data_IF_975253405011
#
_entry.id   IF_975253405011
#
_cell.length_a   1.000
_cell.length_b   1.000
_cell.length_c   1.000
_cell.angle_alpha   90.00
_cell.angle_beta   90.00
_cell.angle_gamma   90.00
#
_symmetry.space_group_name_H-M   'P 1'
#
loop_
_entity.id
_entity.type
_entity.pdbx_description
1 polymer ?
#
# COMPACT_ATOMS: atom_id res chain seq x y z
N UNK A 1 -24.28 -48.26 -5.26
CA UNK A 1 -23.21 -49.19 -5.14
C UNK A 1 -22.00 -48.36 -4.85
N UNK A 2 -21.74 -49.17 -3.97
CA UNK A 2 -20.51 -49.05 -3.03
C UNK A 2 -19.21 -49.64 -3.83
N UNK A 3 -18.32 -48.89 -3.93
CA UNK A 3 -16.78 -48.80 -4.28
C UNK A 3 -15.78 -48.35 -3.31
N UNK A 4 -15.44 -48.87 -2.44
CA UNK A 4 -14.10 -48.71 -1.61
C UNK A 4 -12.90 -49.24 -2.38
N UNK A 5 -11.61 -48.25 -2.38
CA UNK A 5 -10.54 -48.44 -3.06
C UNK A 5 -9.39 -47.81 -2.07
N UNK A 6 -8.98 -48.93 -1.39
CA UNK A 6 -7.99 -48.97 -0.54
C UNK A 6 -6.51 -49.24 -0.65
N UNK A 7 -5.53 -48.33 -1.40
CA UNK A 7 -4.33 -48.54 -1.56
C UNK A 7 -3.04 -47.18 -1.04
N UNK A 8 -2.40 -48.00 0.28
CA UNK A 8 -1.25 -47.31 0.90
C UNK A 8 -0.30 -47.50 -0.06
N UNK A 9 0.74 -46.38 0.47
CA UNK A 9 2.28 -46.63 0.92
C UNK A 9 2.90 -45.68 1.33
N UNK A 10 3.27 -45.57 2.45
CA UNK A 10 4.57 -44.83 3.13
C UNK A 10 5.96 -45.49 2.12
N UNK A 11 6.83 -44.32 2.11
CA UNK A 11 8.17 -44.32 2.17
C UNK A 11 9.34 -43.75 2.00
N UNK A 12 9.95 -43.39 2.30
CA UNK A 12 11.03 -42.24 1.78
C UNK A 12 11.34 -40.74 1.87
N UNK A 13 12.60 -39.91 2.19
CA UNK A 13 13.71 -40.40 2.58
C UNK A 13 14.62 -39.19 3.23
N UNK A 14 14.79 -38.73 4.94
CA UNK A 14 15.38 -38.22 5.20
C UNK A 14 17.09 -37.87 4.60
N UNK A 15 17.66 -36.99 4.31
CA UNK A 15 18.86 -36.63 4.28
C UNK A 15 19.19 -35.04 5.07
N UNK A 16 20.51 -35.80 6.03
CA UNK A 16 20.86 -34.62 6.84
C UNK A 16 21.33 -33.61 5.94
N UNK A 17 21.08 -32.28 6.46
CA UNK A 17 21.65 -31.12 6.42
C UNK A 17 22.66 -30.19 6.62
N UNK A 18 23.42 -30.21 6.08
CA UNK A 18 25.06 -29.36 6.42
C UNK A 18 24.79 -27.70 6.71
N UNK A 19 25.22 -27.60 8.18
CA UNK A 19 25.46 -26.34 8.41
C UNK A 19 26.57 -25.36 7.56
N UNK A 20 25.24 -24.00 6.82
CA UNK A 20 26.81 -23.73 6.39
C UNK A 20 27.32 -22.55 7.04
N UNK A 21 28.67 -22.16 6.78
CA UNK A 21 29.58 -21.81 7.94
C UNK A 21 28.94 -20.37 8.12
N UNK A 22 29.27 -19.65 9.07
CA UNK A 22 29.10 -18.02 9.51
C UNK A 22 30.39 -17.37 8.82
N UNK A 23 30.05 -16.22 7.95
CA UNK A 23 31.23 -15.18 7.78
C UNK A 23 31.53 -14.60 8.96
N UNK A 24 32.87 -14.61 8.72
CA UNK A 24 33.79 -13.50 9.76
C UNK A 24 33.32 -12.46 9.86
N UNK A 25 33.30 -11.93 11.12
CA UNK A 25 33.10 -10.73 11.19
C UNK A 25 34.84 -9.62 11.19
N UNK A 26 34.47 -8.77 9.62
CA UNK A 26 35.75 -8.17 9.69
C UNK A 26 36.28 -6.54 10.23
N UNK A 27 36.59 -6.49 11.43
CA UNK A 27 36.74 -5.36 12.02
C UNK A 27 37.57 -4.87 11.67
N UNK A 28 37.34 -3.91 10.76
CA UNK A 28 38.01 -2.66 10.20
C UNK A 28 38.00 -1.62 11.18
N UNK A 29 38.86 -1.37 12.33
CA UNK A 29 39.31 -0.14 12.76
C UNK A 29 39.56 0.96 11.36
N UNK A 30 39.14 1.97 11.55
CA UNK A 30 40.16 3.36 10.76
C UNK A 30 39.63 4.65 11.25
N UNK A 31 40.77 5.07 12.36
CA UNK A 31 40.98 6.27 12.92
C UNK A 31 41.08 7.19 11.84
N UNK A 32 40.17 8.65 12.57
CA UNK A 32 40.52 10.14 12.40
C UNK A 32 40.92 10.48 10.80
N UNK A 33 39.84 11.52 10.14
CA UNK A 33 40.98 13.11 9.76
C UNK A 33 40.04 13.88 10.22
N UNK A 34 40.67 15.13 11.37
CA UNK A 34 40.51 16.52 11.42
C UNK A 34 40.32 16.92 10.78
N UNK A 35 39.45 17.91 10.68
CA UNK A 35 39.18 19.61 10.75
C UNK A 35 38.84 20.12 9.37
N UNK A 36 37.89 21.29 9.12
CA UNK A 36 38.41 22.64 9.30
C UNK A 36 37.19 23.79 8.95
N UNK A 37 37.02 24.72 9.37
CA UNK A 37 36.49 26.00 8.99
C UNK A 37 35.45 26.25 8.33
N UNK A 38 34.11 26.67 8.47
CA UNK A 38 33.69 28.23 8.91
C UNK A 38 33.65 29.37 7.46
N UNK A 39 32.75 29.46 6.90
CA UNK A 39 32.74 30.93 6.80
C UNK A 39 30.61 31.31 6.56
N UNK A 40 30.21 31.89 7.42
CA UNK A 40 28.86 32.70 6.64
C UNK A 40 29.01 33.31 5.57
N UNK A 41 27.85 33.74 5.34
CA UNK A 41 27.65 35.15 4.95
C UNK A 41 25.99 35.10 5.08
N UNK A 42 25.20 36.31 5.80
CA UNK A 42 24.35 36.76 6.06
C UNK A 42 24.14 37.09 4.52
N UNK A 43 22.68 37.14 4.44
CA UNK A 43 21.96 38.21 3.03
C UNK A 43 20.68 38.41 3.49
N UNK A 44 20.70 40.01 4.13
CA UNK A 44 19.26 40.48 4.69
C UNK A 44 18.85 40.85 3.13
N UNK A 45 17.92 40.28 2.49
CA UNK A 45 17.13 40.07 1.18
C UNK A 45 15.66 40.56 1.50
N UNK A 46 15.17 41.07 1.87
CA UNK A 46 14.11 41.60 2.46
C UNK A 46 13.25 41.74 1.25
N UNK A 47 12.36 41.02 0.70
CA UNK A 47 11.54 41.07 -0.04
C UNK A 47 10.33 40.43 0.20
N UNK A 48 9.14 40.85 0.27
CA UNK A 48 7.70 40.95 0.84
C UNK A 48 6.90 39.75 -0.08
N UNK A 49 7.40 38.65 0.07
CA UNK A 49 6.63 37.51 -0.09
C UNK A 49 5.41 37.52 0.17
N UNK A 50 4.37 38.32 -0.24
CA UNK A 50 3.15 37.41 0.28
C UNK A 50 2.87 36.27 0.31
N UNK A 51 2.69 36.06 1.38
CA UNK A 51 2.42 34.64 2.41
C UNK A 51 0.97 34.22 1.50
N UNK A 52 1.44 33.64 0.97
CA UNK A 52 0.51 32.36 -0.18
C UNK A 52 -0.05 31.99 0.73
N UNK A 53 -0.77 31.85 1.17
CA UNK A 53 -1.81 31.00 2.02
C UNK A 53 -1.79 29.28 1.39
N UNK A 54 -0.38 29.04 1.93
CA UNK A 54 -0.66 27.42 1.80
C UNK A 54 -2.01 26.80 1.98
N UNK A 55 -2.76 26.99 0.72
CA UNK A 55 -3.78 26.36 0.53
C UNK A 55 -3.88 24.22 1.10
N UNK A 56 -4.36 23.99 2.33
CA UNK A 56 -4.08 22.86 3.39
C UNK A 56 -4.72 21.92 1.86
N UNK A 57 -3.32 21.01 1.87
CA UNK A 57 -3.85 20.21 0.56
C UNK A 57 -5.25 19.65 0.41
N UNK A 58 -5.94 19.77 -0.76
CA UNK A 58 -7.04 19.18 -1.08
C UNK A 58 -7.33 18.19 -1.80
N UNK A 59 -8.10 17.27 -1.08
CA UNK A 59 -8.01 15.80 -1.93
C UNK A 59 -8.42 16.23 -3.25
N UNK A 60 -7.92 15.67 -4.38
CA UNK A 60 -8.42 15.67 -5.72
C UNK A 60 -10.25 15.18 -5.61
N UNK A 61 -11.14 16.28 -6.56
CA UNK A 61 -12.40 15.42 -7.13
C UNK A 61 -12.36 15.06 -8.81
N UNK A 62 -11.31 15.56 -9.26
CA UNK A 62 -11.44 15.27 -11.04
C UNK A 62 -10.06 14.70 -11.20
N UNK A 63 -10.23 14.29 -12.53
CA UNK A 63 -9.33 13.27 -13.10
C UNK A 63 -8.10 14.74 -13.86
N UNK A 64 -7.37 13.95 -13.69
CA UNK A 64 -6.10 14.89 -14.64
C UNK A 64 -6.54 14.59 -16.40
N UNK A 65 -6.39 15.51 -16.53
CA UNK A 65 -6.90 16.01 -18.22
C UNK A 65 -6.17 15.47 -19.11
N UNK A 66 -4.80 15.32 -19.21
CA UNK A 66 -3.75 14.58 -19.44
C UNK A 66 -3.41 13.29 -19.86
N UNK A 67 -4.09 12.69 -18.89
CA UNK A 67 -4.01 11.08 -18.36
C UNK A 67 -4.77 10.01 -19.25
N UNK A 68 -4.73 9.08 -20.16
CA UNK A 68 -5.47 8.31 -20.34
C UNK A 68 -6.63 7.20 -19.67
N UNK A 69 -6.59 6.84 -18.56
CA UNK A 69 -6.97 6.79 -17.55
C UNK A 69 -7.41 7.89 -16.38
N UNK A 70 -8.41 7.89 -15.92
CA UNK A 70 -8.91 8.98 -14.73
C UNK A 70 -8.10 8.79 -13.23
N UNK A 71 -6.95 9.27 -13.21
CA UNK A 71 -6.19 9.75 -12.17
C UNK A 71 -6.03 11.19 -11.50
N UNK A 72 -5.46 10.95 -10.11
CA UNK A 72 -5.27 12.44 -9.54
C UNK A 72 -4.15 13.54 -9.86
N UNK A 73 -4.57 14.55 -9.68
CA UNK A 73 -2.96 15.45 -9.96
C UNK A 73 -1.74 14.78 -9.77
N UNK A 74 -0.55 14.43 -10.50
CA UNK A 74 0.46 14.10 -9.88
C UNK A 74 1.39 14.39 -8.53
N UNK A 75 1.41 16.58 -8.71
CA UNK A 75 1.27 16.83 -7.23
C UNK A 75 1.14 15.86 -5.87
N UNK A 76 -0.33 15.72 -6.09
CA UNK A 76 -0.96 14.81 -5.25
C UNK A 76 -0.67 13.84 -4.68
N UNK A 77 -0.31 12.88 -6.00
CA UNK A 77 0.39 11.18 -5.78
C UNK A 77 1.39 11.53 -5.38
N UNK A 78 2.66 12.46 -5.71
CA UNK A 78 3.92 12.35 -5.27
C UNK A 78 3.71 12.58 -3.55
N UNK A 79 2.86 13.47 -3.23
CA UNK A 79 2.84 13.39 -1.72
C UNK A 79 2.10 12.18 -1.09
N UNK A 80 1.12 11.79 -1.78
CA UNK A 80 0.41 10.26 -1.10
C UNK A 80 1.27 9.65 -0.77
N UNK A 81 2.28 9.08 -2.55
CA UNK A 81 3.60 8.24 -2.17
C UNK A 81 5.12 8.41 -1.39
N UNK A 82 4.49 9.73 -1.05
CA UNK A 82 5.61 9.53 0.06
C UNK A 82 5.40 9.04 1.68
N UNK A 83 4.19 8.86 1.48
CA UNK A 83 3.89 8.27 2.89
C UNK A 83 3.22 7.19 2.78
N UNK A 84 2.57 6.29 3.90
CA UNK A 84 1.32 5.22 3.99
C UNK A 84 0.12 6.08 4.35
N UNK A 85 -1.22 6.09 3.53
CA UNK A 85 -2.18 6.64 3.88
C UNK A 85 -3.69 5.85 4.42
N UNK A 86 -3.99 4.84 4.72
CA UNK A 86 -4.62 3.93 5.15
C UNK A 86 -6.67 4.24 4.41
N UNK A 87 -6.96 5.61 5.50
CA UNK A 87 -7.57 6.51 5.01
C UNK A 87 -8.10 7.04 3.84
N UNK A 88 -6.96 7.20 3.36
CA UNK A 88 -6.63 8.09 1.94
C UNK A 88 -6.91 7.31 0.80
N UNK A 89 -6.86 6.00 1.19
CA UNK A 89 -7.03 4.88 0.05
C UNK A 89 -8.87 4.69 0.18
N UNK A 90 -9.32 4.41 1.31
CA UNK A 90 -10.44 3.97 1.50
C UNK A 90 -11.15 5.22 0.98
N UNK A 91 -11.06 6.31 1.20
CA UNK A 91 -11.96 7.10 0.54
C UNK A 91 -11.51 7.61 -1.06
N UNK A 92 -10.63 7.03 -1.36
CA UNK A 92 -10.43 7.51 -3.40
C UNK A 92 -10.95 5.92 -3.65
N UNK A 93 -10.93 4.72 -3.08
CA UNK A 93 -11.54 3.32 -3.74
C UNK A 93 -13.18 4.06 -3.13
N UNK A 94 -13.61 4.94 -2.68
CA UNK A 94 -14.69 4.35 -2.55
C UNK A 94 -15.42 5.38 -3.79
N UNK A 95 -14.88 6.40 -4.06
CA UNK A 95 -15.21 7.07 -5.29
C UNK A 95 -14.63 6.43 -6.66
N UNK A 96 -16.03 6.54 -7.42
CA UNK A 96 -15.93 5.46 -8.63
C UNK A 96 -15.52 5.72 -9.88
N UNK A 97 -14.91 7.26 -9.72
CA UNK A 97 -14.22 8.03 -10.87
C UNK A 97 -12.66 7.45 -11.05
N UNK A 98 -12.18 7.35 -10.36
CA UNK A 98 -11.18 6.80 -10.33
C UNK A 98 -10.86 5.47 -10.70
N UNK A 99 -9.64 5.32 -11.74
CA UNK A 99 -9.64 4.40 -12.65
C UNK A 99 -8.85 2.65 -11.66
N UNK A 100 -9.70 1.45 -11.66
CA UNK A 100 -9.15 0.75 -11.09
C UNK A 100 -8.56 0.00 -11.74
N UNK A 101 -7.07 -0.81 -10.99
CA UNK A 101 -6.66 -1.95 -12.31
C UNK A 101 -6.41 -3.26 -10.87
N UNK A 102 -6.33 -4.77 -11.99
CA UNK A 102 -6.24 -5.86 -10.93
C UNK A 102 -4.77 -6.10 -11.59
N UNK A 103 -3.84 -7.03 -10.54
CA UNK A 103 -2.99 -7.25 -11.17
C UNK A 103 -2.73 -8.67 -11.88
N UNK A 104 -2.01 -8.88 -13.04
CA UNK A 104 -2.12 -10.06 -13.75
C UNK A 104 -1.12 -11.12 -13.44
N UNK A 105 -0.17 -10.89 -12.25
CA UNK A 105 0.82 -11.78 -11.84
C UNK A 105 0.56 -11.72 -10.41
N UNK A 106 1.77 -12.05 -9.75
CA UNK A 106 2.56 -11.85 -8.50
C UNK A 106 3.33 -11.03 -8.92
N UNK A 107 3.63 -10.24 -8.17
CA UNK A 107 4.86 -8.59 -8.05
C UNK A 107 5.26 -8.51 -6.80
N UNK A 108 6.56 -7.96 -7.18
CA UNK A 108 6.99 -7.58 -5.50
C UNK A 108 6.67 -5.62 -5.30
N UNK A 109 6.05 -5.68 -4.22
CA UNK A 109 6.01 -4.25 -4.01
C UNK A 109 6.59 -3.74 -3.50
N UNK A 110 7.40 -2.86 -4.44
CA UNK A 110 8.04 -1.97 -4.38
C UNK A 110 7.72 0.14 -4.81
N UNK A 111 8.23 0.44 -4.40
CA UNK A 111 7.69 2.37 -4.57
C UNK A 111 9.01 3.28 -5.05
N UNK A 112 8.74 3.41 -6.92
CA UNK A 112 9.61 4.01 -6.97
C UNK A 112 9.37 5.77 -7.17
N UNK A 113 8.28 5.71 -6.34
CA UNK A 113 8.34 7.60 -6.51
C UNK A 113 8.91 8.38 -4.70
N UNK A 114 9.96 7.13 -4.45
CA UNK A 114 10.70 8.18 -3.50
C UNK A 114 9.89 7.95 -1.79
N UNK A 115 8.94 7.34 -1.49
CA UNK A 115 8.00 6.69 0.05
C UNK A 115 8.84 5.39 0.01
N UNK A 116 8.35 5.53 1.13
CA UNK A 116 8.40 3.57 1.85
C UNK A 116 7.75 2.52 0.93
N UNK A 117 8.51 1.25 0.20
CA UNK A 117 7.80 0.66 -0.35
C UNK A 117 7.30 -0.47 0.80
N UNK A 118 6.15 -1.08 0.66
CA UNK A 118 5.12 -2.00 1.52
C UNK A 118 6.24 -2.93 1.27
N UNK A 119 7.03 -3.89 2.41
CA UNK A 119 7.74 -5.02 1.69
C UNK A 119 6.90 -6.28 1.70
N UNK A 120 7.00 -7.00 0.72
CA UNK A 120 6.34 -8.24 0.10
C UNK A 120 6.15 -8.36 -0.89
N UNK A 121 4.97 -8.84 -1.41
CA UNK A 121 4.47 -8.70 -3.06
C UNK A 121 2.67 -8.07 -3.02
N UNK A 122 2.36 -8.22 -4.33
CA UNK A 122 1.05 -7.93 -4.56
C UNK A 122 0.59 -9.05 -5.20
N UNK A 123 -0.74 -9.64 -4.78
CA UNK A 123 -0.89 -10.78 -5.73
C UNK A 123 -1.88 -11.16 -6.72
N UNK A 124 -1.58 -11.96 -7.47
CA UNK A 124 -2.66 -11.98 -8.55
C UNK A 124 -4.43 -11.71 -8.21
N UNK A 125 -4.25 -11.11 -9.32
CA UNK A 125 -6.10 -10.39 -8.87
C UNK A 125 -6.43 -9.09 -7.94
N UNK A 126 -5.08 -9.15 -7.08
CA UNK A 126 -5.09 -8.07 -6.38
C UNK A 126 -5.69 -6.67 -6.70
N UNK A 127 -6.61 -5.30 -6.14
CA UNK A 127 -6.96 -4.90 -7.03
C UNK A 127 -6.25 -3.34 -6.25
N UNK A 128 -6.21 -2.83 -7.31
CA UNK A 128 -5.27 -0.90 -7.20
C UNK A 128 -6.26 0.01 -7.83
N UNK A 129 -6.12 1.09 -7.12
CA UNK A 129 -5.82 1.83 -8.42
C UNK A 129 -4.94 2.75 -8.86
N UNK A 130 -4.69 3.11 -10.14
CA UNK A 130 -4.09 3.55 -10.58
C UNK A 130 -3.73 5.24 -10.61
N UNK A 131 -2.55 5.68 -10.22
CA UNK A 131 -2.34 7.04 -9.75
C UNK A 131 -1.59 7.90 -11.04
N UNK A 132 -0.80 7.58 -11.48
CA UNK A 132 -0.04 7.97 -12.31
C UNK A 132 0.78 6.77 -13.47
N UNK A 133 0.54 7.10 -14.98
CA UNK A 133 1.06 7.09 -15.91
C UNK A 133 3.04 7.29 -16.25
N UNK A 134 3.99 6.01 -15.83
CA UNK A 134 5.50 6.32 -16.07
C UNK A 134 5.63 6.25 -17.02
N UNK A 135 5.66 7.28 -18.13
CA UNK A 135 6.50 7.14 -19.34
C UNK A 135 8.26 6.98 -18.68
N UNK A 136 8.78 5.92 -19.62
CA UNK A 136 10.05 6.14 -19.30
C UNK A 136 10.55 7.06 -20.38
N UNK A 137 12.19 7.63 -19.36
CA UNK A 137 12.74 8.81 -20.06
C UNK A 137 13.42 8.30 -21.46
N UNK A 138 13.27 9.22 -22.64
CA UNK A 138 13.51 8.77 -24.11
C UNK A 138 15.30 8.83 -23.67
N UNK A 139 16.11 8.86 -22.81
CA UNK A 139 17.63 9.14 -22.76
C UNK A 139 17.87 8.44 -21.61
N UNK A 140 17.03 7.66 -20.91
CA UNK A 140 17.54 6.60 -19.86
C UNK A 140 17.81 5.08 -20.31
N UNK A 141 18.47 4.08 -19.43
CA UNK A 141 18.51 3.01 -19.60
C UNK A 141 17.16 2.37 -19.70
N UNK A 142 16.30 1.93 -20.74
CA UNK A 142 14.95 1.15 -20.56
C UNK A 142 15.09 -0.49 -19.77
N UNK A 143 15.26 -0.45 -18.87
CA UNK A 143 15.29 -2.05 -18.36
C UNK A 143 13.31 -2.56 -18.26
N UNK A 144 12.74 -2.56 -19.60
CA UNK A 144 11.22 -2.96 -20.01
C UNK A 144 11.17 -2.68 -21.11
N UNK A 145 9.68 -2.81 -21.57
CA UNK A 145 9.58 -2.36 -23.26
C UNK A 145 8.11 -1.45 -23.04
N UNK A 146 7.52 -1.15 -21.86
CA UNK A 146 6.25 -0.78 -21.60
C UNK A 146 6.13 0.61 -20.74
N UNK A 147 4.81 1.16 -21.04
CA UNK A 147 4.49 1.61 -19.75
C UNK A 147 4.04 1.34 -18.31
N UNK A 148 4.67 2.49 -17.42
CA UNK A 148 4.77 1.43 -16.05
C UNK A 148 3.57 2.73 -15.35
N UNK A 149 3.33 2.46 -14.22
CA UNK A 149 2.14 2.61 -13.63
C UNK A 149 2.86 2.93 -11.86
N UNK A 150 2.36 4.39 -11.05
CA UNK A 150 2.22 4.15 -9.74
C UNK A 150 0.71 3.95 -9.75
N UNK A 151 0.42 3.48 -8.91
CA UNK A 151 -1.18 2.65 -7.71
C UNK A 151 -0.63 2.42 -6.46
N UNK A 152 -2.05 2.57 -5.96
CA UNK A 152 -2.26 2.54 -4.54
C UNK A 152 -3.49 1.36 -4.33
N UNK A 153 -2.48 0.86 -3.11
CA UNK A 153 -3.16 -0.46 -2.47
C UNK A 153 -4.48 0.09 -1.75
N UNK A 154 -5.08 -1.09 -0.85
CA UNK A 154 -6.01 -0.95 0.03
C UNK A 154 -5.34 -0.73 1.04
N UNK A 155 -4.23 -0.58 1.31
CA UNK A 155 -3.80 -0.28 3.13
C UNK A 155 -2.79 1.21 3.08
N UNK A 156 -3.13 1.94 1.99
CA UNK A 156 -2.84 2.96 1.93
C UNK A 156 -1.01 3.24 1.25
N UNK A 157 -0.89 2.19 1.32
CA UNK A 157 0.88 2.18 0.77
C UNK A 157 0.85 2.28 -1.10
N UNK A 158 1.12 2.80 -1.66
CA UNK A 158 2.24 3.39 -3.49
C UNK A 158 2.88 1.91 -3.72
N UNK A 159 2.31 1.51 -5.00
CA UNK A 159 3.88 0.83 -5.47
C UNK A 159 3.50 1.25 -6.97
N UNK A 160 4.66 0.73 -7.41
CA UNK A 160 5.11 0.94 -9.30
C UNK A 160 5.04 -0.24 -9.98
N UNK A 161 4.47 -0.06 -10.95
CA UNK A 161 4.13 -1.34 -11.84
C UNK A 161 4.17 -1.88 -13.00
N UNK A 162 4.67 -2.47 -13.86
CA UNK A 162 5.05 -2.30 -15.66
C UNK A 162 3.63 -2.63 -15.82
N UNK A 163 3.34 -2.04 -17.01
CA UNK A 163 2.05 -2.35 -17.79
C UNK A 163 1.61 -3.72 -17.92
N UNK A 164 2.33 -4.68 -18.65
CA UNK A 164 2.01 -6.06 -18.51
C UNK A 164 1.40 -6.71 -16.88
N UNK A 165 1.58 -5.80 -15.88
CA UNK A 165 1.19 -6.41 -14.78
C UNK A 165 0.10 -6.13 -14.42
N UNK A 166 -0.48 -5.23 -14.83
CA UNK A 166 -2.07 -4.94 -14.76
C UNK A 166 -2.66 -4.93 -16.32
N UNK A 167 -4.15 -5.02 -15.66
CA UNK A 167 -5.30 -4.74 -16.12
C UNK A 167 -6.36 -4.33 -15.80
N UNK A 168 -7.03 -3.50 -16.39
CA UNK A 168 -8.27 -2.88 -16.43
C UNK A 168 -9.52 -4.21 -16.00
N UNK A 169 -9.33 -5.19 -16.81
CA UNK A 169 -10.09 -6.48 -16.89
C UNK A 169 -10.50 -6.67 -15.63
N UNK A 170 -11.88 -6.63 -14.82
CA UNK A 170 -11.95 -6.92 -13.36
C UNK A 170 -12.22 -8.57 -13.15
N UNK A 171 -11.78 -8.87 -12.43
CA UNK A 171 -11.48 -10.67 -12.38
C UNK A 171 -13.10 -10.78 -11.65
N UNK A 172 -13.15 -12.02 -12.13
CA UNK A 172 -14.43 -12.55 -10.83
C UNK A 172 -14.72 -12.40 -9.45
N UNK A 173 -13.33 -12.19 -9.09
CA UNK A 173 -13.29 -12.19 -7.16
C UNK A 173 -12.04 -11.25 -7.10
N UNK A 174 -11.67 -10.00 -7.07
CA UNK A 174 -10.71 -9.23 -6.65
C UNK A 174 -10.32 -9.05 -5.20
N UNK A 175 -8.97 -9.44 -5.22
CA UNK A 175 -8.43 -9.59 -4.01
C UNK A 175 -8.07 -8.11 -3.32
N UNK A 176 -7.31 -8.09 -2.07
CA UNK A 176 -7.40 -6.77 -1.61
C UNK A 176 -5.91 -7.23 -0.94
N UNK A 177 -4.96 -6.40 -0.49
CA UNK A 177 -4.20 -6.07 0.53
C UNK A 177 -5.10 -6.21 1.97
N UNK A 178 -4.40 -6.31 3.19
CA UNK A 178 -5.09 -6.48 4.24
C UNK A 178 -5.55 -4.67 4.66
N UNK A 179 -6.45 -3.70 4.96
CA UNK A 179 -6.57 -2.95 5.20
C UNK A 179 -6.34 -2.81 7.23
N UNK A 180 -5.33 -2.42 7.49
CA UNK A 180 -5.06 -2.43 8.73
C UNK A 180 -6.11 -1.31 9.79
N UNK A 181 -7.04 -1.69 10.43
CA UNK A 181 -7.59 -0.88 11.24
C UNK A 181 -7.61 0.50 12.39
N UNK A 182 -6.19 -0.43 12.70
CA UNK A 182 -5.11 0.87 13.74
C UNK A 182 -4.78 2.32 12.70
N UNK A 183 -4.69 2.03 11.84
CA UNK A 183 -4.42 2.82 10.97
C UNK A 183 -5.24 3.88 10.21
N UNK A 184 -6.44 3.47 10.62
CA UNK A 184 -8.01 4.44 9.89
C UNK A 184 -7.88 5.78 10.97
N UNK A 185 -7.64 7.00 10.51
CA UNK A 185 -8.79 8.16 11.17
C UNK A 185 -9.49 7.78 11.83
N UNK A 186 -9.89 8.56 12.99
CA UNK A 186 -10.84 8.25 14.19
C UNK A 186 -12.44 8.62 13.49
N UNK A 187 -12.53 9.78 12.94
CA UNK A 187 -13.35 9.46 12.04
C UNK A 187 -13.79 8.74 11.12
N UNK A 188 -13.02 8.25 10.66
CA UNK A 188 -13.52 7.32 9.70
C UNK A 188 -13.68 5.62 10.49
N UNK A 189 -12.92 5.65 11.11
CA UNK A 189 -13.00 4.23 12.15
C UNK A 189 -14.91 4.52 12.85
N UNK A 190 -14.97 5.61 13.13
CA UNK A 190 -16.16 5.89 13.73
C UNK A 190 -17.47 6.03 12.63
N UNK A 191 -16.85 6.59 11.79
CA UNK A 191 -18.35 6.42 10.59
C UNK A 191 -18.39 5.08 9.94
N UNK A 192 -17.22 3.82 9.74
CA UNK A 192 -17.80 2.86 9.33
C UNK A 192 -18.22 1.69 10.61
N UNK A 193 -18.00 1.97 11.58
CA UNK A 193 -19.18 1.26 13.04
C UNK A 193 -19.85 1.62 12.81
N UNK A 194 -20.98 3.00 11.95
CA UNK A 194 -22.30 2.85 12.17
C UNK A 194 -22.50 1.55 11.47
N UNK A 195 -22.26 0.80 10.55
CA UNK A 195 -22.77 -0.04 9.32
C UNK A 195 -22.40 -1.32 10.42
N UNK A 196 -23.26 -1.97 10.31
CA UNK A 196 -23.91 -3.11 11.57
C UNK A 196 -22.99 -4.50 11.13
N UNK A 197 -22.48 -4.97 9.87
CA UNK A 197 -21.38 -5.60 9.39
C UNK A 197 -19.74 -5.42 9.91
N UNK A 198 -19.67 -4.30 9.57
CA UNK A 198 -18.33 -3.82 9.76
C UNK A 198 -18.13 -3.83 11.95
N UNK A 199 -19.15 -3.12 12.12
CA UNK A 199 -19.29 -3.26 13.85
C UNK A 199 -19.09 -5.06 14.33
N UNK A 200 -19.88 -5.60 13.87
CA UNK A 200 -19.98 -7.10 13.93
C UNK A 200 -18.49 -7.66 14.32
N UNK A 201 -17.93 -7.35 12.74
CA UNK A 201 -16.48 -7.85 12.54
C UNK A 201 -15.72 -7.24 13.61
N UNK A 202 -15.53 -6.09 13.83
CA UNK A 202 -15.20 -5.34 14.87
C UNK A 202 -15.05 -5.79 16.13
N UNK A 203 -16.25 -5.76 16.86
CA UNK A 203 -16.59 -7.16 17.89
C UNK A 203 -15.77 -7.85 18.09
N UNK A 204 -15.87 -8.60 17.09
CA UNK A 204 -15.46 -10.09 17.08
C UNK A 204 -13.99 -9.80 17.59
N UNK A 205 -13.34 -8.61 16.29
CA UNK A 205 -12.13 -8.49 16.59
C UNK A 205 -11.33 -8.58 17.93
N UNK A 206 -12.24 -7.30 18.20
CA UNK A 206 -11.61 -6.75 19.91
C UNK A 206 -11.79 -8.05 21.34
N UNK A 207 -12.53 -9.19 20.72
CA UNK A 207 -12.85 -9.87 21.47
C UNK A 207 -11.51 -11.37 21.41
N UNK A 208 -11.37 -11.71 20.20
CA UNK A 208 -10.38 -12.31 19.62
C UNK A 208 -8.56 -12.07 20.10
N UNK A 209 -8.44 -10.58 19.57
CA UNK A 209 -7.56 -10.39 20.01
C UNK A 209 -7.34 -9.57 21.02
N UNK A 210 -8.11 -9.25 21.82
CA UNK A 210 -7.59 -8.45 23.12
C UNK A 210 -7.03 -7.39 23.43
N UNK A 211 -6.74 -6.49 22.27
CA UNK A 211 -6.37 -4.84 21.89
C UNK A 211 -4.96 -5.60 21.59
N UNK A 212 -4.73 -6.73 21.53
CA UNK A 212 -3.21 -7.07 20.59
C UNK A 212 -3.23 -6.43 19.23
N UNK A 213 -2.08 -5.46 18.78
CA UNK A 213 -1.24 -5.40 17.43
C UNK A 213 -0.42 -5.77 16.97
N UNK A 214 0.36 -6.15 17.65
CA UNK A 214 1.37 -6.81 17.21
C UNK A 214 2.32 -7.85 18.05
N UNK A 215 2.88 -8.73 17.51
CA UNK A 215 3.46 -9.97 17.86
C UNK A 215 2.77 -11.10 18.19
N UNK A 216 3.10 -12.32 18.53
CA UNK A 216 2.80 -13.44 18.36
C UNK A 216 1.01 -14.01 18.48
N UNK A 217 0.01 -13.45 17.98
CA UNK A 217 -1.31 -12.87 18.01
C UNK A 217 -1.92 -14.59 17.71
N UNK A 218 -3.09 -14.79 18.23
CA UNK A 218 -3.59 -16.12 17.92
C UNK A 218 -4.05 -16.16 16.23
N UNK A 219 -3.95 -17.57 15.93
CA UNK A 219 -5.21 -17.54 14.51
C UNK A 219 -6.53 -16.92 14.28
N UNK A 220 -6.91 -17.23 15.58
CA UNK A 220 -8.55 -16.67 15.84
C UNK A 220 -8.74 -15.15 15.69
N UNK A 221 -7.57 -14.91 16.17
CA UNK A 221 -7.62 -12.82 15.90
C UNK A 221 -7.18 -12.56 14.67
N UNK A 222 -6.04 -13.21 14.51
CA UNK A 222 -5.67 -12.94 12.49
C UNK A 222 -6.82 -13.21 11.53
N UNK A 223 -7.77 -14.36 11.83
CA UNK A 223 -8.95 -14.29 11.15
C UNK A 223 -9.73 -13.23 11.74
N UNK A 224 -10.27 -12.55 12.66
CA UNK A 224 -10.75 -11.69 12.90
C UNK A 224 -10.27 -10.19 12.76
N UNK A 225 -9.29 -10.34 12.57
CA UNK A 225 -8.66 -8.81 11.44
C UNK A 225 -8.93 -9.02 10.03
N UNK A 226 -8.50 -10.02 9.53
CA UNK A 226 -9.11 -10.50 8.25
C UNK A 226 -10.24 -10.17 8.23
N UNK A 227 -11.18 -10.72 8.70
CA UNK A 227 -12.63 -10.74 8.42
C UNK A 227 -13.43 -9.23 8.72
N UNK A 228 -12.27 -8.36 9.13
CA UNK A 228 -12.83 -6.78 10.02
C UNK A 228 -12.50 -6.05 8.17
N UNK A 229 -11.41 -6.45 7.69
CA UNK A 229 -10.55 -5.97 6.64
C UNK A 229 -11.74 -6.11 5.31
N UNK A 230 -12.47 -7.38 5.00
CA UNK A 230 -12.75 -7.75 4.32
C UNK A 230 -14.61 -7.14 4.21
N UNK A 231 -14.92 -6.98 5.44
CA UNK A 231 -16.28 -6.17 5.62
C UNK A 231 -15.86 -4.73 5.31
N UNK A 232 -14.65 -4.39 5.63
CA UNK A 232 -14.76 -2.99 5.06
C UNK A 232 -14.41 -2.68 3.57
N UNK A 233 -13.46 -3.40 3.20
CA UNK A 233 -13.35 -3.43 1.39
C UNK A 233 -14.59 -3.89 0.87
N UNK A 234 -15.65 -4.77 1.26
CA UNK A 234 -16.87 -4.99 0.85
C UNK A 234 -18.19 -3.71 0.66
N UNK A 235 -17.89 -3.28 2.13
CA UNK A 235 -18.61 -2.11 2.07
C UNK A 235 -18.41 -0.96 1.02
N UNK A 236 -17.08 -0.74 0.82
CA UNK A 236 -16.87 0.28 0.05
C UNK A 236 -17.04 -0.37 -1.29
N UNK A 237 -16.47 -1.10 -1.35
CA UNK A 237 -16.92 -1.42 -3.23
C UNK A 237 -18.56 -1.49 -3.02
N UNK A 238 -19.21 -1.63 -2.56
CA UNK A 238 -20.81 -1.83 -2.29
C UNK A 238 -21.22 -0.23 -2.49
N UNK A 239 -20.64 0.93 -2.52
CA UNK A 239 -20.62 2.26 -2.31
C UNK A 239 -21.20 2.70 -0.82
N UNK A 240 -20.31 1.90 -0.26
CA UNK A 240 -20.59 2.40 1.21
C UNK A 240 -19.92 3.98 1.61
N UNK A 241 -20.45 5.13 2.15
CA UNK A 241 -19.74 6.04 2.57
C UNK A 241 -18.77 6.61 3.47
N UNK A 242 -17.25 6.65 2.67
CA UNK A 242 -15.97 7.07 3.80
C UNK A 242 -15.87 8.55 3.54
N UNK A 243 -16.02 9.34 5.15
CA UNK A 243 -15.85 9.98 5.23
C UNK A 243 -14.29 10.87 5.03
N UNK A 244 -14.22 12.32 4.63
CA UNK A 244 -13.13 12.76 4.25
C UNK A 244 -11.92 12.67 5.41
N UNK A 245 -10.66 12.18 5.01
CA UNK A 245 -9.87 11.75 6.45
C UNK A 245 -9.45 13.37 6.54
N UNK A 246 -8.95 12.81 8.00
CA UNK A 246 -8.00 13.91 9.01
C UNK A 246 -6.57 14.01 8.40
N UNK A 247 -6.15 12.62 8.13
CA UNK A 247 -4.71 12.87 7.59
C UNK A 247 -4.87 12.83 6.34
N UNK A 248 -3.62 13.97 6.03
CA UNK A 248 -4.01 14.12 4.31
C UNK A 248 -2.60 14.61 3.77
N UNK A 249 -2.06 13.87 2.90
CA UNK A 249 -0.59 13.93 2.21
C UNK A 249 0.01 15.22 2.43
N UNK A 250 0.92 15.83 2.36
CA UNK A 250 2.11 16.48 2.92
C UNK A 250 2.96 16.98 2.13
#
# INVERSE_FOLDING_TARGET
MLIPVLVVFASACGGPQTPAAAPEANSGSGEEQSASSAEEPADEGGGGEAEAAQQAPAIPTECHPKAEACVPNPKFVQRLCNGRYPSMALYLFGNGKWTRAYLTRKTEAWNASGGASAGGFLEFDEEVLLLAERKADKNGMQIGSGVGYDALRWDGSCVTLSGEEVTQKKPPSAKNVKVEWRFLDDNVQEALRKDEAINGAYLERRKECKGAVSGDVSAACVKADQKLSDAIVRYVRNGGTVPVPTTLPE
#
